data_IF_325216372235
#
_entry.id   IF_325216372235
#
_cell.length_a   1.000
_cell.length_b   1.000
_cell.length_c   1.000
_cell.angle_alpha   90.00
_cell.angle_beta   90.00
_cell.angle_gamma   90.00
#
_symmetry.space_group_name_H-M   'P 1'
#
loop_
_entity.id
_entity.type
_entity.pdbx_description
1 polymer ?
#
# COMPACT_ATOMS: atom_id res chain seq x y z
N UNK A 1 -28.86 2.35 13.59
CA UNK A 1 -27.62 1.59 12.67
C UNK A 1 -28.42 0.45 11.72
N UNK A 2 -29.49 -0.89 11.95
CA UNK A 2 -30.37 -1.46 11.26
C UNK A 2 -31.05 -0.95 10.09
N UNK A 3 -31.71 0.11 10.94
CA UNK A 3 -32.83 0.65 9.00
C UNK A 3 -31.70 0.90 8.04
N UNK A 4 -30.67 1.72 8.24
CA UNK A 4 -29.85 2.21 7.36
C UNK A 4 -28.87 0.96 6.39
N UNK A 5 -28.44 -0.29 7.24
CA UNK A 5 -28.05 -1.59 6.78
C UNK A 5 -29.39 -2.13 5.64
N UNK A 6 -30.59 -1.95 6.41
CA UNK A 6 -31.78 -2.85 5.15
C UNK A 6 -31.78 -1.86 3.94
N UNK A 7 -31.76 -0.33 4.30
CA UNK A 7 -31.63 0.25 2.97
C UNK A 7 -30.96 0.39 1.63
N UNK A 8 -29.45 0.10 2.52
CA UNK A 8 -27.97 0.17 1.72
C UNK A 8 -27.64 -1.33 1.35
N UNK A 9 -27.51 -2.47 2.17
CA UNK A 9 -27.20 -3.46 2.49
C UNK A 9 -28.04 -4.71 2.14
N UNK A 10 -29.31 -4.50 2.56
CA UNK A 10 -30.02 -5.47 2.85
C UNK A 10 -30.79 -6.28 1.91
N UNK A 11 -30.60 -5.39 0.40
CA UNK A 11 -30.91 -5.82 -0.91
C UNK A 11 -30.34 -6.41 -1.86
N UNK A 12 -29.74 -7.25 -2.34
CA UNK A 12 -28.89 -7.71 -3.16
C UNK A 12 -29.06 -7.11 -4.37
N UNK A 13 -30.56 -6.92 -4.62
CA UNK A 13 -31.14 -6.60 -5.59
C UNK A 13 -30.91 -4.71 -6.42
N UNK A 14 -30.86 -4.23 -4.67
CA UNK A 14 -31.19 -2.66 -5.03
C UNK A 14 -29.48 -2.47 -4.55
N UNK A 15 -28.73 -2.91 -4.29
CA UNK A 15 -27.38 -3.12 -3.47
C UNK A 15 -26.50 -1.86 -4.52
N UNK A 16 -25.61 -0.48 -4.43
CA UNK A 16 -25.49 0.23 -4.54
C UNK A 16 -23.70 -0.89 -5.23
N UNK A 17 -23.53 -1.11 -6.36
CA UNK A 17 -22.18 -1.34 -6.58
C UNK A 17 -20.69 -0.65 -6.52
N UNK A 18 -21.00 0.01 -6.49
CA UNK A 18 -19.93 1.20 -6.13
C UNK A 18 -18.96 1.23 -4.71
N UNK A 19 -20.32 0.88 -3.64
CA UNK A 19 -19.96 1.00 -2.79
C UNK A 19 -19.14 -0.31 -2.15
N UNK A 20 -19.72 -1.52 -3.07
CA UNK A 20 -19.15 -3.24 -3.28
C UNK A 20 -17.33 -3.15 -3.61
N UNK A 21 -17.32 -2.06 -4.65
CA UNK A 21 -15.81 -2.05 -5.29
C UNK A 21 -15.28 -1.22 -4.45
N UNK A 22 -15.66 0.34 -3.42
CA UNK A 22 -15.01 0.79 -2.66
C UNK A 22 -14.42 -0.39 -1.58
N UNK A 23 -14.96 -1.05 -1.42
CA UNK A 23 -14.50 -1.89 -0.41
C UNK A 23 -13.55 -3.25 -0.92
N UNK A 24 -13.32 -3.50 -2.15
CA UNK A 24 -12.24 -4.61 -2.88
C UNK A 24 -11.55 -3.40 -3.05
N UNK A 25 -11.50 -2.06 -3.51
CA UNK A 25 -10.32 -1.41 -3.85
C UNK A 25 -9.82 -0.62 -2.30
N UNK A 26 -9.92 -0.70 -1.04
CA UNK A 26 -9.55 -0.16 0.31
C UNK A 26 -8.62 -0.67 0.42
N UNK A 27 -7.26 -0.23 0.32
CA UNK A 27 -5.89 -0.97 0.59
C UNK A 27 -5.96 -1.12 2.19
N UNK A 28 -6.52 -0.50 2.82
CA UNK A 28 -6.45 -0.84 4.32
C UNK A 28 -6.80 -2.37 4.61
N UNK A 29 -7.69 -2.84 3.85
CA UNK A 29 -8.77 -4.37 3.96
C UNK A 29 -8.04 -5.48 3.51
N UNK A 30 -7.21 -5.58 2.46
CA UNK A 30 -6.17 -6.20 2.06
C UNK A 30 -5.69 -7.24 2.57
N UNK A 31 -5.27 -7.36 4.01
CA UNK A 31 -5.00 -8.25 4.84
C UNK A 31 -5.90 -9.28 5.36
N UNK A 32 -6.57 -8.66 5.95
CA UNK A 32 -8.12 -9.17 6.46
C UNK A 32 -8.82 -10.08 5.53
N UNK A 33 -8.66 -9.23 4.09
CA UNK A 33 -9.30 -10.07 2.71
C UNK A 33 -8.39 -11.12 2.69
N UNK A 34 -7.07 -11.44 2.71
CA UNK A 34 -6.24 -12.42 2.64
C UNK A 34 -6.80 -13.51 3.44
N UNK A 35 -6.22 -12.59 5.07
CA UNK A 35 -6.79 -13.99 5.91
C UNK A 35 -7.73 -14.83 5.69
N UNK A 36 -8.97 -14.25 5.10
CA UNK A 36 -10.29 -14.96 5.52
C UNK A 36 -10.38 -16.05 4.00
N UNK A 37 -9.73 -15.37 2.93
CA UNK A 37 -9.49 -16.54 1.64
C UNK A 37 -8.23 -17.64 2.79
N UNK A 38 -7.53 -17.17 3.14
CA UNK A 38 -6.36 -18.40 3.55
C UNK A 38 -7.06 -19.64 4.30
N UNK A 39 -8.19 -19.00 5.35
CA UNK A 39 -8.79 -19.71 6.02
C UNK A 39 -9.86 -20.37 5.46
N UNK A 40 -9.93 -19.77 4.51
CA UNK A 40 -11.32 -20.63 3.19
C UNK A 40 -10.74 -21.98 2.68
N UNK A 41 -9.33 -21.69 2.22
CA UNK A 41 -8.97 -22.72 1.20
C UNK A 41 -7.48 -23.51 1.76
N UNK A 42 -7.28 -23.78 3.03
CA UNK A 42 -6.29 -24.55 3.78
C UNK A 42 -6.89 -24.71 5.08
N UNK A 43 -6.80 -26.01 5.39
CA UNK A 43 -6.37 -26.53 6.90
C UNK A 43 -5.93 -25.52 7.91
N UNK A 44 -6.76 -25.36 9.22
CA UNK A 44 -6.28 -24.15 10.14
C UNK A 44 -4.70 -24.74 10.21
N UNK A 45 -4.48 -25.75 10.47
CA UNK A 45 -2.91 -25.50 10.95
C UNK A 45 -1.64 -25.05 9.79
N UNK A 46 -2.13 -25.22 8.43
CA UNK A 46 -1.08 -24.75 7.16
C UNK A 46 -1.85 -23.29 6.98
N UNK A 47 -2.81 -22.95 7.22
CA UNK A 47 -3.66 -21.26 7.67
C UNK A 47 -2.94 -20.52 8.33
N UNK A 48 -2.77 -20.84 9.73
CA UNK A 48 -2.10 -20.41 10.68
C UNK A 48 -0.62 -20.44 10.36
N UNK A 49 0.62 -21.14 9.81
CA UNK A 49 1.83 -20.79 8.93
C UNK A 49 1.88 -19.97 8.43
N UNK A 50 0.93 -19.83 7.36
CA UNK A 50 1.20 -19.33 5.99
C UNK A 50 0.31 -18.11 6.37
N UNK A 51 -0.10 -17.45 7.33
CA UNK A 51 -0.46 -16.34 7.52
C UNK A 51 0.12 -15.70 8.41
N UNK A 52 1.02 -16.21 9.44
CA UNK A 52 2.49 -15.76 10.21
C UNK A 52 3.63 -15.48 8.89
N UNK A 53 3.69 -16.04 8.44
CA UNK A 53 4.44 -16.01 6.94
C UNK A 53 4.58 -14.72 5.78
N UNK A 54 2.83 -14.31 5.82
CA UNK A 54 2.50 -13.18 5.24
C UNK A 54 3.08 -12.35 5.90
N UNK A 55 2.36 -12.10 7.18
CA UNK A 55 2.64 -10.37 8.02
C UNK A 55 4.23 -10.54 8.27
N UNK A 56 4.80 -11.71 8.52
CA UNK A 56 6.60 -11.52 8.77
C UNK A 56 6.80 -10.68 7.03
N UNK A 57 6.81 -11.13 6.32
CA UNK A 57 7.31 -10.68 4.73
C UNK A 57 6.72 -9.07 4.83
N UNK A 58 5.69 -8.94 4.91
CA UNK A 58 4.91 -7.64 4.69
C UNK A 58 5.74 -6.89 6.10
N UNK A 59 5.84 -7.09 7.04
CA UNK A 59 7.09 -6.03 8.34
C UNK A 59 8.05 -6.60 7.93
N UNK A 60 9.17 -7.10 7.15
CA UNK A 60 10.19 -7.35 6.66
C UNK A 60 10.09 -6.12 5.33
N UNK A 61 9.41 -6.12 4.38
CA UNK A 61 9.20 -5.05 3.31
C UNK A 61 8.53 -3.57 3.74
N UNK A 62 8.20 -3.56 4.70
CA UNK A 62 8.19 -2.20 5.78
C UNK A 62 9.26 -1.56 6.59
N UNK A 63 10.31 -2.64 6.85
CA UNK A 63 11.44 -2.37 7.52
C UNK A 63 12.69 -1.78 6.58
N UNK A 64 12.09 -2.69 5.46
CA UNK A 64 13.20 -1.60 4.29
C UNK A 64 12.54 -0.96 3.89
N UNK A 65 11.62 -0.61 3.39
CA UNK A 65 11.16 0.45 3.10
C UNK A 65 11.07 1.70 3.88
N UNK A 66 11.36 1.76 5.40
CA UNK A 66 11.16 3.08 6.28
C UNK A 66 12.87 3.24 6.23
N UNK A 67 13.99 2.61 5.58
CA UNK A 67 14.61 3.02 4.99
C UNK A 67 16.09 2.40 6.39
N UNK A 68 16.88 1.89 6.09
CA UNK A 68 18.16 1.81 7.00
C UNK A 68 18.64 3.22 7.04
N UNK A 69 18.59 3.82 7.95
CA UNK A 69 19.13 4.97 8.36
C UNK A 69 20.72 4.89 9.07
N UNK A 70 21.09 3.59 9.05
CA UNK A 70 22.86 3.28 9.65
C UNK A 70 22.89 3.03 8.36
N UNK A 71 24.13 3.90 7.99
CA UNK A 71 25.31 3.51 7.52
C UNK A 71 25.51 3.21 5.77
N UNK A 72 25.37 4.34 5.22
CA UNK A 72 25.91 4.50 3.53
C UNK A 72 26.51 5.72 3.91
N UNK A 73 27.64 6.10 4.70
CA UNK A 73 28.60 7.01 4.04
C UNK A 73 29.30 6.71 2.72
N UNK A 74 29.14 6.74 1.80
CA UNK A 74 30.09 7.11 0.15
C UNK A 74 28.95 7.40 -0.61
N UNK A 75 29.35 8.62 -1.87
CA UNK A 75 30.17 9.44 -1.63
C UNK A 75 29.63 11.19 -1.53
N UNK A 76 29.96 12.01 -1.75
CA UNK A 76 29.78 13.22 -1.89
C UNK A 76 30.34 13.60 -3.41
N UNK A 77 30.04 13.29 -4.27
CA UNK A 77 29.93 13.81 -5.50
C UNK A 77 29.39 15.03 -5.79
N UNK A 78 30.56 16.28 -5.62
CA UNK A 78 30.22 18.06 -6.13
C UNK A 78 29.17 17.91 -7.32
N UNK A 79 28.46 18.66 -6.68
CA UNK A 79 28.16 19.47 -8.07
C UNK A 79 28.89 21.10 -7.85
N UNK A 80 29.56 21.32 -8.60
CA UNK A 80 30.10 22.67 -8.64
C UNK A 80 29.01 23.17 -10.30
N UNK A 81 28.36 24.32 -9.12
CA UNK A 81 27.61 25.04 -9.97
C UNK A 81 28.62 25.98 -10.64
N UNK A 82 28.89 26.07 -11.83
CA UNK A 82 29.76 26.42 -12.60
C UNK A 82 28.38 28.19 -12.58
N UNK A 83 28.57 29.19 -12.12
CA UNK A 83 27.78 30.04 -12.40
C UNK A 83 28.61 30.88 -13.52
N UNK A 84 28.63 30.20 -14.80
CA UNK A 84 28.88 31.01 -16.24
C UNK A 84 27.97 32.07 -16.35
N UNK A 85 28.67 33.53 -15.77
CA UNK A 85 28.15 35.13 -16.56
C UNK A 85 26.99 35.29 -17.68
N UNK A 86 26.25 36.19 -17.37
CA UNK A 86 25.58 37.07 -18.47
C UNK A 86 26.57 37.41 -19.41
N UNK A 87 26.39 36.60 -20.68
CA UNK A 87 26.42 37.55 -21.91
C UNK A 87 25.92 37.22 -22.94
N UNK A 88 24.18 38.05 -22.96
CA UNK A 88 23.48 37.80 -24.37
C UNK A 88 23.70 39.49 -24.75
N UNK A 89 25.03 39.40 -25.83
CA UNK A 89 24.72 40.27 -26.52
C UNK A 89 23.90 40.95 -27.40
N UNK A 90 22.60 40.08 -27.90
CA UNK A 90 21.62 40.67 -29.30
C UNK A 90 20.34 40.17 -28.30
N UNK A 91 19.75 41.32 -28.05
CA UNK A 91 18.09 41.27 -28.41
C UNK A 91 18.03 42.30 -29.41
N UNK A 92 17.51 42.17 -30.62
CA UNK A 92 16.90 42.58 -31.45
C UNK A 92 15.74 42.80 -31.30
#
# INVERSE_FOLDING_TARGET
MKGKYEKYWGNPNGINILLLIVVVLDPRSKLDFVNYFIDYLFESSMASELKSKLLSSLKTLYEQYQGIEEGSQSSQQEYQLDDDDDDDPHGM
#
